data_IF_010551525021
#
_entry.id   IF_010551525021
#
_cell.length_a   1.000
_cell.length_b   1.000
_cell.length_c   1.000
_cell.angle_alpha   90.00
_cell.angle_beta   90.00
_cell.angle_gamma   90.00
#
_symmetry.space_group_name_H-M   'P 1'
#
loop_
_entity.id
_entity.type
_entity.pdbx_description
1 polymer ?
#
# COMPACT_ATOMS: atom_id res chain seq x y z
N UNK A 1 -1.18 -11.00 12.84
CA UNK A 1 -1.44 -11.74 11.31
C UNK A 1 -2.28 -10.87 10.85
N UNK A 2 -2.35 -10.11 9.72
CA UNK A 2 -3.41 -9.64 8.74
C UNK A 2 -3.97 -10.46 8.44
N UNK A 3 -5.15 -10.87 8.96
CA UNK A 3 -6.20 -12.31 8.84
C UNK A 3 -7.19 -11.21 8.20
N UNK A 4 -8.43 -11.46 7.47
CA UNK A 4 -9.96 -11.45 7.15
C UNK A 4 -10.17 -9.84 8.17
N UNK A 5 -10.48 -10.41 8.98
CA UNK A 5 -11.03 -8.93 9.98
C UNK A 5 -9.92 -8.01 10.16
N UNK A 6 -8.42 -8.20 10.17
CA UNK A 6 -7.62 -7.08 10.27
C UNK A 6 -7.31 -6.28 9.20
N UNK A 7 -7.63 -7.32 7.96
CA UNK A 7 -7.68 -5.91 6.48
C UNK A 7 -8.50 -5.55 6.30
N UNK A 8 -9.71 -5.61 6.66
CA UNK A 8 -10.97 -4.96 6.67
C UNK A 8 -10.65 -3.31 7.96
N UNK A 9 -10.12 -3.94 8.69
CA UNK A 9 -9.55 -2.68 9.77
C UNK A 9 -9.01 -1.50 8.99
N UNK A 10 -7.13 -2.23 8.27
CA UNK A 10 -6.44 -1.78 7.27
C UNK A 10 -7.37 -0.62 6.56
N UNK A 11 -7.95 -1.62 5.69
CA UNK A 11 -8.95 -0.63 4.61
C UNK A 11 -9.37 0.33 5.16
N UNK A 12 -10.49 0.61 6.33
CA UNK A 12 -11.10 1.37 6.73
C UNK A 12 -9.81 2.79 7.27
N UNK A 13 -9.11 2.37 7.82
CA UNK A 13 -8.09 3.14 8.13
C UNK A 13 -7.28 3.88 6.66
N UNK A 14 -7.12 3.19 5.66
CA UNK A 14 -6.37 4.33 3.88
C UNK A 14 -7.53 4.35 3.14
N UNK A 15 -9.09 4.50 4.21
CA UNK A 15 -10.36 5.11 2.75
C UNK A 15 -10.03 6.42 2.88
N UNK A 16 -9.35 7.48 4.04
CA UNK A 16 -9.11 8.86 3.26
C UNK A 16 -8.35 9.25 2.32
N UNK A 17 -7.23 8.37 1.80
CA UNK A 17 -6.50 8.22 0.88
C UNK A 17 -7.25 7.88 -0.69
N UNK A 18 -8.71 7.33 -0.11
CA UNK A 18 -9.28 7.11 -1.87
C UNK A 18 -9.87 9.07 -2.58
N UNK A 19 -9.36 8.55 -3.55
CA UNK A 19 -9.66 9.95 -4.49
C UNK A 19 -8.34 10.60 -4.42
N UNK A 20 -7.47 10.43 -3.85
CA UNK A 20 -6.03 11.39 -4.01
C UNK A 20 -5.21 10.88 -5.41
N UNK A 21 -4.49 11.99 -5.46
CA UNK A 21 -3.12 11.67 -6.29
C UNK A 21 -2.07 11.17 -5.37
N UNK A 22 -1.53 9.98 -5.86
CA UNK A 22 -0.20 9.76 -5.98
C UNK A 22 0.82 10.97 -5.88
N UNK A 23 1.81 11.39 -4.86
CA UNK A 23 2.76 12.29 -5.73
C UNK A 23 4.09 12.01 -5.82
N UNK A 24 4.41 10.34 -4.75
CA UNK A 24 5.69 9.49 -5.06
C UNK A 24 5.28 7.97 -4.29
N UNK A 25 5.79 7.32 -5.28
CA UNK A 25 5.85 6.14 -4.92
C UNK A 25 7.16 5.26 -5.33
N UNK A 26 7.77 4.39 -4.66
CA UNK A 26 8.97 3.54 -4.45
C UNK A 26 8.61 2.22 -3.37
N UNK A 27 10.09 1.66 -3.32
CA UNK A 27 10.51 0.77 -2.16
C UNK A 27 11.25 -0.36 -2.86
N UNK A 28 11.97 -1.47 -2.40
CA UNK A 28 12.35 -2.43 -2.93
C UNK A 28 12.18 -3.55 -3.04
N UNK A 29 10.66 -3.40 -3.42
CA UNK A 29 9.87 -4.48 -4.06
C UNK A 29 9.95 -5.07 -5.25
N UNK A 30 9.98 -6.26 -5.99
CA UNK A 30 10.33 -6.65 -7.67
C UNK A 30 8.94 -5.59 -8.67
N UNK A 31 7.87 -5.48 -8.02
CA UNK A 31 6.97 -4.53 -8.82
C UNK A 31 7.53 -3.20 -9.26
N UNK A 32 7.70 -2.83 -10.22
CA UNK A 32 7.96 -1.24 -10.67
C UNK A 32 6.77 -0.29 -10.05
N UNK A 33 7.07 0.96 -9.86
CA UNK A 33 6.54 1.88 -8.27
C UNK A 33 6.26 3.20 -9.79
N UNK A 34 6.84 3.42 -10.59
CA UNK A 34 7.00 4.72 -11.77
C UNK A 34 5.02 4.76 -12.18
N UNK A 35 4.53 3.39 -12.25
CA UNK A 35 2.89 3.75 -12.90
C UNK A 35 2.53 3.86 -11.75
N UNK A 36 2.52 4.12 -10.66
CA UNK A 36 1.52 4.66 -9.79
C UNK A 36 1.64 5.84 -9.31
N UNK A 37 2.45 6.69 -9.47
CA UNK A 37 3.07 8.26 -9.31
C UNK A 37 2.03 8.98 -10.38
N UNK A 38 1.61 10.18 -10.09
CA UNK A 38 0.14 10.60 -10.45
C UNK A 38 -0.65 10.53 -10.96
N UNK A 39 -1.24 8.93 -10.26
CA UNK A 39 -2.24 8.51 -10.26
C UNK A 39 -3.08 8.61 -9.68
N UNK A 40 -4.51 8.67 -9.83
CA UNK A 40 -5.69 8.98 -8.64
C UNK A 40 -5.80 7.54 -8.13
N UNK A 41 -6.08 7.11 -7.00
CA UNK A 41 -6.07 6.25 -6.36
C UNK A 41 -8.07 5.87 -6.39
N UNK A 42 -8.60 5.36 -7.26
CA UNK A 42 -9.73 5.19 -7.20
C UNK A 42 -10.62 4.17 -6.21
N UNK A 43 -9.67 3.37 -5.68
CA UNK A 43 -10.78 2.55 -4.76
C UNK A 43 -9.74 1.39 -4.03
N UNK A 44 -9.66 1.11 -2.87
CA UNK A 44 -9.32 0.21 -1.96
C UNK A 44 -10.17 -0.79 -1.66
N UNK A 45 -10.12 -1.75 -2.14
CA UNK A 45 -10.51 -3.62 -1.94
C UNK A 45 -9.71 -4.16 -1.15
N UNK A 46 -10.65 -5.45 -0.53
CA UNK A 46 -9.80 -6.16 0.23
C UNK A 46 -10.33 -7.75 -0.29
N UNK A 47 -9.75 -8.76 -0.09
CA UNK A 47 -10.14 -10.10 -0.62
C UNK A 47 -9.32 -11.19 0.11
N UNK A 48 -9.35 -11.86 1.16
CA UNK A 48 -8.92 -13.40 1.95
C UNK A 48 -7.90 -11.72 2.66
N UNK A 49 -6.77 -12.49 2.66
CA UNK A 49 -5.22 -11.92 2.57
C UNK A 49 -4.91 -10.89 1.87
N UNK A 50 -5.33 -10.31 0.65
CA UNK A 50 -4.76 -9.90 0.02
C UNK A 50 -5.62 -8.10 0.09
N UNK A 51 -4.75 -7.34 -0.04
CA UNK A 51 -5.22 -5.25 -0.34
C UNK A 51 -5.11 -5.12 -1.82
N UNK A 52 -5.91 -4.64 -2.12
CA UNK A 52 -5.56 -4.13 -3.45
C UNK A 52 -6.14 -2.30 -3.44
N UNK A 53 -5.01 -2.09 -4.64
CA UNK A 53 -5.05 -0.06 -4.76
C UNK A 53 -5.34 -0.20 -6.26
N UNK A 54 -6.71 0.27 -6.46
CA UNK A 54 -7.26 0.64 -7.83
C UNK A 54 -7.07 0.84 -8.27
N UNK A 55 -6.30 1.84 -9.24
CA UNK A 55 -6.27 2.62 -10.27
C UNK A 55 -6.44 2.50 -11.66
N UNK A 56 -6.68 3.86 -12.66
CA UNK A 56 -7.26 3.57 -14.22
C UNK A 56 -6.29 3.03 -14.74
N UNK A 57 -5.08 2.64 -14.72
CA UNK A 57 -4.20 1.89 -15.11
C UNK A 57 -3.69 0.58 -14.71
N UNK A 58 -4.03 0.20 -13.67
CA UNK A 58 -3.83 -0.95 -13.36
C UNK A 58 -4.62 -1.05 -11.98
N UNK A 59 -3.88 -2.37 -11.46
CA UNK A 59 -4.13 -2.88 -9.64
C UNK A 59 -2.60 -3.54 -9.45
N UNK A 60 -2.58 -2.45 -7.99
CA UNK A 60 -1.71 -3.13 -7.10
C UNK A 60 -2.27 -4.16 -6.07
N UNK A 61 -1.70 -5.08 -6.07
CA UNK A 61 -2.01 -6.26 -5.13
C UNK A 61 -0.86 -6.28 -4.07
N UNK A 62 -1.21 -6.35 -3.09
CA UNK A 62 -0.43 -6.52 -1.70
C UNK A 62 -0.54 -7.60 -0.68
N UNK A 63 0.29 -8.45 -0.46
CA UNK A 63 0.31 -9.34 0.80
C UNK A 63 1.25 -8.92 1.86
N UNK A 64 0.89 -9.05 3.13
CA UNK A 64 1.43 -8.46 3.99
C UNK A 64 1.46 -9.63 4.48
N UNK A 65 2.03 -10.92 4.38
CA UNK A 65 2.41 -11.86 4.99
C UNK A 65 2.26 -12.04 6.62
N UNK A 66 3.22 -12.56 7.77
CA UNK A 66 2.59 -12.46 8.96
C UNK A 66 2.98 -11.48 9.65
N UNK A 67 3.80 -10.75 9.28
CA UNK A 67 4.53 -9.73 10.11
C UNK A 67 4.29 -8.31 9.48
N UNK A 68 3.82 -8.10 8.28
CA UNK A 68 3.44 -7.36 7.56
C UNK A 68 2.85 -5.97 7.77
N UNK A 69 2.65 -4.55 7.75
CA UNK A 69 1.92 -3.98 8.84
C UNK A 69 2.22 -2.54 7.58
N UNK A 70 0.95 -1.52 7.68
CA UNK A 70 1.15 -0.51 7.03
C UNK A 70 0.91 0.63 8.18
N UNK A 71 1.76 2.06 7.85
CA UNK A 71 1.78 2.85 8.62
C UNK A 71 1.06 4.46 8.02
N UNK A 72 0.68 4.93 8.70
CA UNK A 72 -0.68 6.53 8.00
C UNK A 72 0.31 7.38 8.50
N UNK A 73 0.85 8.36 8.10
CA UNK A 73 1.60 9.45 8.57
C UNK A 73 2.04 9.16 9.23
N UNK A 74 3.09 7.68 8.91
CA UNK A 74 4.18 7.52 9.87
C UNK A 74 5.17 7.08 9.00
N UNK A 75 6.46 7.07 9.40
CA UNK A 75 7.61 6.48 8.50
C UNK A 75 8.56 5.77 9.16
N UNK A 76 8.70 4.28 8.46
CA UNK A 76 9.14 2.97 9.03
C UNK A 76 10.43 3.64 9.43
N UNK A 77 10.91 3.29 11.13
CA UNK A 77 12.35 2.98 11.26
C UNK A 77 12.77 2.46 10.75
N UNK A 78 13.72 2.68 9.80
CA UNK A 78 14.74 1.92 9.25
C UNK A 78 15.97 1.96 9.90
N UNK A 79 16.96 1.34 9.89
CA UNK A 79 18.60 1.56 10.73
C UNK A 79 19.45 2.12 9.48
N UNK A 80 20.17 3.14 9.61
CA UNK A 80 20.65 3.43 9.11
C UNK A 80 21.59 2.19 8.07
N UNK A 81 21.01 1.85 6.65
CA UNK A 81 21.78 1.62 5.82
C UNK A 81 22.54 2.37 4.97
N UNK A 82 24.23 2.08 4.93
CA UNK A 82 25.51 2.83 3.95
C UNK A 82 24.35 1.12 2.16
N UNK A 83 24.07 1.92 1.87
CA UNK A 83 23.86 2.04 0.70
C UNK A 83 24.76 2.70 -0.51
N UNK A 84 25.69 2.36 -1.09
CA UNK A 84 26.63 2.82 -1.95
C UNK A 84 25.74 3.04 -3.57
#
# INVERSE_FOLDING_TARGET
>A
MPEGPSLLHLKNKLMPFKGKIVQSAGGYGKMPTEWLQHKKLLNILTHGKHLFFVFNNGVAQVHLGLFGDVLVNERKKVNASFFL
#
